data_IF_323257854006
#
_entry.id   IF_323257854006
#
_cell.length_a   1.000
_cell.length_b   1.000
_cell.length_c   1.000
_cell.angle_alpha   90.00
_cell.angle_beta   90.00
_cell.angle_gamma   90.00
#
_symmetry.space_group_name_H-M   'P 1'
#
loop_
_entity.id
_entity.type
_entity.pdbx_description
1 polymer ?
#
# COMPACT_ATOMS: atom_id res chain seq x y z
N UNK A 1 -25.07 -27.98 37.84
CA UNK A 1 -24.11 -29.50 37.00
C UNK A 1 -23.31 -28.55 36.12
N UNK A 2 -22.38 -27.94 36.67
CA UNK A 2 -21.55 -27.78 35.85
C UNK A 2 -19.91 -27.80 36.77
N UNK A 3 -20.02 -28.30 37.75
CA UNK A 3 -18.87 -28.50 38.44
C UNK A 3 -17.55 -29.84 38.52
N UNK A 4 -17.30 -30.45 36.68
CA UNK A 4 -17.36 -31.56 36.25
C UNK A 4 -16.40 -31.16 35.32
N UNK A 5 -15.94 -29.94 34.74
CA UNK A 5 -14.98 -28.92 33.50
C UNK A 5 -14.22 -28.43 34.58
N UNK A 6 -12.84 -30.10 35.05
CA UNK A 6 -11.78 -29.12 35.53
C UNK A 6 -11.08 -28.60 34.78
N UNK A 7 -10.56 -27.29 35.02
CA UNK A 7 -9.72 -26.90 33.95
C UNK A 7 -8.67 -26.87 33.21
N UNK A 8 -8.02 -28.12 33.57
CA UNK A 8 -7.12 -29.05 33.06
C UNK A 8 -8.50 -29.60 31.36
N UNK A 9 -9.04 -30.23 31.25
CA UNK A 9 -10.02 -29.64 30.61
C UNK A 9 -10.42 -29.16 29.41
N UNK A 10 -10.31 -27.80 29.76
CA UNK A 10 -10.76 -26.70 29.30
C UNK A 10 -9.56 -26.11 28.39
N UNK A 11 -8.40 -26.52 28.93
CA UNK A 11 -6.98 -26.35 28.48
C UNK A 11 -6.78 -27.09 27.19
N UNK A 12 -6.89 -28.36 27.27
CA UNK A 12 -7.56 -28.96 26.50
C UNK A 12 -7.84 -29.05 24.83
N UNK A 13 -9.31 -28.61 25.60
CA UNK A 13 -9.80 -27.74 24.43
C UNK A 13 -9.49 -26.86 23.60
N UNK A 14 -9.25 -25.72 24.50
CA UNK A 14 -8.90 -24.37 24.26
C UNK A 14 -7.65 -24.44 23.10
N UNK A 15 -6.58 -25.77 23.28
CA UNK A 15 -5.47 -25.58 22.87
C UNK A 15 -5.72 -26.69 21.21
N UNK A 16 -6.43 -27.38 21.60
CA UNK A 16 -7.12 -28.50 20.40
C UNK A 16 -7.59 -27.41 19.33
N UNK A 17 -8.61 -26.46 19.68
CA UNK A 17 -9.14 -25.23 18.57
C UNK A 17 -8.50 -24.48 18.33
N UNK A 18 -7.40 -24.18 18.97
CA UNK A 18 -6.25 -23.37 18.17
C UNK A 18 -5.14 -24.01 17.28
N UNK A 19 -5.60 -24.83 17.51
CA UNK A 19 -4.62 -26.39 16.67
C UNK A 19 -5.38 -25.96 15.26
N UNK A 20 -6.58 -26.85 15.10
CA UNK A 20 -7.39 -27.18 13.97
C UNK A 20 -7.74 -25.50 13.57
N UNK A 21 -8.22 -24.68 13.91
CA UNK A 21 -8.01 -23.32 13.47
C UNK A 21 -6.84 -22.67 12.45
N UNK A 22 -5.68 -23.16 13.42
CA UNK A 22 -4.37 -23.15 12.30
C UNK A 22 -4.40 -23.95 11.46
N UNK A 23 -4.58 -24.99 11.07
CA UNK A 23 -4.90 -25.86 10.34
C UNK A 23 -5.91 -25.80 8.74
N UNK A 24 -7.42 -25.02 9.43
CA UNK A 24 -7.83 -24.59 8.63
C UNK A 24 -7.54 -23.35 7.68
N UNK A 25 -6.67 -22.34 8.78
CA UNK A 25 -6.04 -21.22 8.27
C UNK A 25 -4.98 -21.58 6.98
N UNK A 26 -4.20 -22.38 7.28
CA UNK A 26 -3.26 -23.15 6.62
C UNK A 26 -4.08 -23.92 5.28
N UNK A 27 -4.72 -24.63 5.49
CA UNK A 27 -5.39 -25.30 4.15
C UNK A 27 -6.54 -24.07 2.81
N UNK A 28 -6.80 -23.61 3.73
CA UNK A 28 -7.28 -22.10 3.37
C UNK A 28 -6.38 -21.60 2.28
N UNK A 29 -5.25 -21.03 2.76
CA UNK A 29 -4.63 -20.35 1.35
C UNK A 29 -4.30 -19.35 2.34
N UNK A 30 -4.61 -18.66 3.36
CA UNK A 30 -4.84 -17.70 4.31
C UNK A 30 -3.55 -17.00 4.82
N UNK A 31 -2.66 -18.62 5.43
CA UNK A 31 -1.54 -17.96 6.20
C UNK A 31 -0.68 -17.97 4.73
N UNK A 32 -0.10 -17.29 4.10
CA UNK A 32 0.96 -16.31 3.60
C UNK A 32 2.12 -16.80 4.45
N UNK A 33 1.89 -17.84 4.99
CA UNK A 33 3.86 -18.04 5.46
C UNK A 33 4.77 -18.42 4.29
N UNK A 34 5.37 -16.96 4.58
CA UNK A 34 6.73 -16.52 3.88
C UNK A 34 7.41 -17.23 4.70
N UNK A 35 7.42 -18.63 4.65
CA UNK A 35 8.35 -19.32 5.06
C UNK A 35 9.66 -19.31 4.10
N UNK A 36 10.86 -18.32 4.67
CA UNK A 36 12.14 -17.88 4.17
C UNK A 36 12.47 -19.67 4.22
N UNK A 37 12.50 -20.63 3.87
CA UNK A 37 12.98 -21.92 3.55
C UNK A 37 14.87 -21.20 3.27
N UNK A 38 15.46 -20.36 3.94
CA UNK A 38 16.65 -20.70 4.17
C UNK A 38 17.48 -21.82 3.26
N UNK A 39 17.17 -22.05 2.00
CA UNK A 39 18.20 -22.73 1.11
C UNK A 39 19.29 -22.33 1.16
N UNK A 40 20.64 -22.74 1.79
CA UNK A 40 21.81 -22.08 1.19
C UNK A 40 21.84 -23.11 -0.25
N UNK A 41 21.46 -22.41 -1.06
CA UNK A 41 22.48 -22.66 -2.26
C UNK A 41 22.92 -21.52 -3.33
N UNK A 42 24.38 -21.22 -3.39
CA UNK A 42 24.60 -20.07 -3.59
C UNK A 42 24.16 -19.37 -5.17
N UNK A 43 22.84 -18.22 -5.16
CA UNK A 43 23.72 -17.59 -6.26
C UNK A 43 22.93 -15.82 -6.53
N UNK A 44 23.34 -14.95 -6.33
CA UNK A 44 22.94 -13.70 -6.19
C UNK A 44 22.43 -12.85 -5.04
N UNK A 45 23.76 -12.46 -4.63
CA UNK A 45 23.16 -11.37 -3.69
C UNK A 45 22.84 -9.84 -4.33
N UNK A 46 21.82 -9.10 -4.04
CA UNK A 46 21.25 -7.80 -5.25
C UNK A 46 22.28 -7.03 -4.51
N UNK A 47 23.12 -6.53 -5.35
CA UNK A 47 23.90 -5.61 -5.28
C UNK A 47 23.73 -4.56 -4.43
N UNK A 48 23.71 -3.97 -3.05
CA UNK A 48 23.36 -2.41 -2.77
C UNK A 48 24.11 -2.01 -3.38
N UNK A 49 23.72 -0.74 -3.92
CA UNK A 49 24.14 0.23 -4.81
C UNK A 49 24.38 1.15 -3.67
N UNK A 50 25.95 1.41 -3.28
CA UNK A 50 26.97 2.11 -2.66
C UNK A 50 26.99 3.65 -3.18
N UNK A 51 26.11 4.49 -2.93
CA UNK A 51 26.81 5.86 -3.09
C UNK A 51 27.89 6.67 -3.09
N UNK A 52 28.78 6.27 -4.37
CA UNK A 52 30.12 6.82 -3.89
C UNK A 52 30.22 8.24 -4.30
N UNK A 53 30.12 9.48 -3.16
CA UNK A 53 30.35 10.94 -3.14
C UNK A 53 31.90 10.80 -3.57
N UNK A 54 32.10 10.68 -5.13
CA UNK A 54 33.22 11.54 -4.95
C UNK A 54 33.92 12.54 -4.25
N UNK A 55 34.63 12.20 -4.01
CA UNK A 55 35.34 13.90 -3.09
C UNK A 55 36.46 14.20 -4.22
N UNK A 56 35.94 15.36 -4.62
CA UNK A 56 36.94 15.91 -5.52
C UNK A 56 37.95 16.98 -4.72
N UNK A 57 39.12 16.87 -4.78
CA UNK A 57 40.12 17.60 -4.56
C UNK A 57 40.11 18.58 -4.26
N UNK A 58 39.72 19.70 -3.34
CA UNK A 58 39.65 21.14 -3.14
C UNK A 58 40.87 22.02 -3.72
N UNK A 59 40.82 21.98 -4.71
CA UNK A 59 41.97 23.49 -5.29
C UNK A 59 41.82 24.69 -4.96
N UNK A 60 42.72 25.25 -3.55
CA UNK A 60 42.20 26.06 -2.75
C UNK A 60 43.18 27.08 -3.58
N UNK A 61 42.67 27.76 -4.38
CA UNK A 61 42.93 29.36 -4.58
C UNK A 61 41.92 30.26 -4.46
N UNK A 62 41.62 31.61 -3.91
CA UNK A 62 41.32 32.86 -3.95
C UNK A 62 39.71 33.20 -3.73
N UNK A 63 40.23 33.84 -2.61
CA UNK A 63 38.70 35.27 -2.52
C UNK A 63 37.50 35.51 -2.15
N UNK A 64 37.43 35.84 -0.85
CA UNK A 64 36.01 35.51 -0.52
C UNK A 64 35.14 36.95 -1.02
N UNK A 65 34.08 37.22 -2.11
CA UNK A 65 33.36 38.09 -1.55
C UNK A 65 32.49 37.96 -0.66
N UNK A 66 32.03 39.08 -0.11
CA UNK A 66 30.79 39.29 1.21
C UNK A 66 29.94 39.04 0.73
N UNK A 67 29.19 37.55 1.06
CA UNK A 67 27.67 37.31 1.20
C UNK A 67 26.49 38.40 1.54
N UNK A 68 26.36 39.44 0.59
CA UNK A 68 25.22 40.26 0.99
C UNK A 68 23.50 39.79 1.08
N UNK A 69 23.09 40.64 1.34
CA UNK A 69 21.88 39.46 2.51
C UNK A 69 20.78 38.89 1.24
N UNK A 70 20.80 37.81 1.97
CA UNK A 70 19.87 36.72 1.09
C UNK A 70 18.23 37.17 1.44
N UNK A 71 17.55 37.86 1.35
CA UNK A 71 16.29 38.33 1.26
C UNK A 71 15.51 36.93 1.26
N UNK A 72 15.12 36.20 2.59
CA UNK A 72 14.24 34.85 2.97
C UNK A 72 13.29 35.11 2.50
N UNK A 73 12.35 35.08 0.90
CA UNK A 73 11.32 34.92 0.52
C UNK A 73 10.47 34.23 1.35
N UNK A 74 10.26 34.37 2.55
CA UNK A 74 9.29 33.94 3.33
C UNK A 74 7.94 34.27 2.93
N UNK A 75 7.21 33.66 1.64
CA UNK A 75 5.89 33.76 1.74
C UNK A 75 5.42 32.88 0.36
N UNK A 76 5.97 32.37 0.35
CA UNK A 76 5.49 30.86 -0.67
C UNK A 76 5.41 29.38 0.24
N UNK A 77 5.68 29.07 1.13
CA UNK A 77 5.98 27.87 1.47
C UNK A 77 4.51 27.41 2.71
N UNK A 78 3.49 28.39 2.86
CA UNK A 78 2.00 27.86 3.36
C UNK A 78 0.88 27.50 2.16
N UNK A 79 0.88 28.21 1.16
CA UNK A 79 0.68 27.78 0.24
C UNK A 79 0.36 26.23 -0.50
N UNK A 80 1.51 25.76 -0.80
CA UNK A 80 2.13 24.69 -0.91
C UNK A 80 1.46 23.46 -0.01
N UNK A 81 1.53 23.37 1.12
CA UNK A 81 1.44 23.01 1.93
C UNK A 81 -0.01 22.33 2.46
N UNK A 82 -1.41 23.65 2.05
CA UNK A 82 -2.66 23.71 2.43
C UNK A 82 -3.52 22.71 1.40
N UNK A 83 -2.68 22.50 0.05
CA UNK A 83 -3.17 22.05 -1.32
C UNK A 83 -3.23 20.48 -1.28
N UNK A 84 -1.41 20.36 -0.72
CA UNK A 84 -1.36 18.87 -0.49
C UNK A 84 -2.02 18.17 0.56
N UNK A 85 -2.34 18.41 1.24
CA UNK A 85 -3.31 17.95 2.71
C UNK A 85 -4.64 17.86 2.09
N UNK A 86 -5.29 19.01 1.04
CA UNK A 86 -6.68 18.98 0.42
C UNK A 86 -6.44 17.40 -0.68
N UNK A 87 -5.39 17.26 -1.12
CA UNK A 87 -4.92 16.05 -2.38
C UNK A 87 -4.98 15.11 -1.15
N UNK A 88 -4.80 14.68 -0.56
CA UNK A 88 -4.30 13.51 0.59
C UNK A 88 -5.66 13.15 1.19
N UNK A 89 -6.74 14.43 2.13
CA UNK A 89 -8.12 13.82 2.78
C UNK A 89 -8.81 13.92 0.92
N UNK A 90 -8.44 14.27 -0.09
CA UNK A 90 -9.16 13.91 -1.44
C UNK A 90 -9.01 12.28 -1.95
N UNK A 91 -8.04 11.90 -1.44
CA UNK A 91 -7.53 10.10 -1.52
C UNK A 91 -7.75 9.51 -1.03
N UNK A 92 -7.93 9.67 0.49
CA UNK A 92 -8.34 9.23 1.33
C UNK A 92 -9.62 8.69 1.49
N UNK A 93 -10.65 9.93 0.81
CA UNK A 93 -12.28 9.58 0.49
C UNK A 93 -12.12 8.84 -0.54
N UNK A 94 -11.34 8.78 -1.70
CA UNK A 94 -11.29 8.13 -3.05
C UNK A 94 -10.94 6.43 -2.44
N UNK A 95 -9.88 6.68 -1.53
CA UNK A 95 -9.86 5.34 -1.24
C UNK A 95 -10.77 4.58 -0.84
N UNK A 96 -11.14 4.97 0.51
CA UNK A 96 -12.50 4.27 1.39
C UNK A 96 -13.88 4.00 0.29
N UNK A 97 -13.94 5.01 -0.58
CA UNK A 97 -15.13 4.97 -1.50
C UNK A 97 -14.65 3.74 -2.11
N UNK A 98 -13.67 3.50 -2.73
CA UNK A 98 -13.13 2.71 -4.13
C UNK A 98 -13.25 1.07 -3.01
N UNK A 99 -12.70 1.34 -1.55
CA UNK A 99 -13.39 -0.04 -0.61
C UNK A 99 -15.02 -0.43 -0.61
N UNK A 100 -15.24 0.71 -0.09
CA UNK A 100 -16.92 0.35 -0.17
C UNK A 100 -17.46 -0.02 -1.56
N UNK A 101 -17.39 0.46 -2.86
CA UNK A 101 -17.61 -0.45 -3.89
C UNK A 101 -17.17 -2.16 -4.00
N UNK A 102 -15.92 -1.49 -3.59
CA UNK A 102 -15.61 -3.60 -3.78
C UNK A 102 -16.29 -4.40 -2.65
N UNK A 103 -16.62 -4.21 -1.37
CA UNK A 103 -17.36 -4.57 -0.65
C UNK A 103 -18.77 -4.79 -0.51
N UNK A 104 -20.01 -3.65 -1.27
CA UNK A 104 -20.92 -3.81 -1.98
C UNK A 104 -20.82 -4.91 -3.30
N UNK A 105 -20.32 -4.41 -4.03
CA UNK A 105 -19.96 -5.28 -5.19
C UNK A 105 -20.34 -7.32 -4.53
N UNK A 106 -19.25 -7.34 -3.73
CA UNK A 106 -19.10 -9.02 -3.50
C UNK A 106 -18.76 -9.86 -4.46
N UNK A 107 -18.59 -11.00 -4.11
CA UNK A 107 -18.33 -12.35 -5.26
C UNK A 107 -19.28 -11.89 -6.25
N UNK A 108 -20.36 -11.53 -6.41
CA UNK A 108 -20.89 -12.06 -7.62
C UNK A 108 -21.15 -10.82 -8.78
N UNK A 109 -20.01 -10.09 -8.74
CA UNK A 109 -19.97 -9.03 -9.63
C UNK A 109 -19.08 -9.29 -10.76
N UNK A 110 -19.71 -8.58 -11.99
CA UNK A 110 -18.73 -8.85 -13.15
C UNK A 110 -17.47 -7.78 -13.01
N UNK A 111 -16.49 -8.28 -13.73
CA UNK A 111 -14.98 -7.12 -14.07
C UNK A 111 -15.26 -6.33 -14.43
N UNK A 112 -16.30 -5.90 -15.34
CA UNK A 112 -16.60 -4.86 -16.17
C UNK A 112 -17.48 -3.76 -15.85
N UNK A 113 -18.04 -4.04 -14.67
CA UNK A 113 -19.16 -3.47 -13.87
C UNK A 113 -18.51 -2.95 -12.97
N UNK A 114 -17.68 -3.74 -12.14
CA UNK A 114 -16.63 -2.61 -11.38
C UNK A 114 -15.98 -1.68 -11.93
N UNK A 115 -15.33 -2.44 -12.91
CA UNK A 115 -14.17 -1.32 -13.80
C UNK A 115 -15.16 -0.09 -13.85
N UNK A 116 -16.51 0.01 -14.15
CA UNK A 116 -16.91 1.14 -14.88
C UNK A 116 -17.09 2.23 -13.38
N UNK A 117 -18.04 1.23 -12.14
CA UNK A 117 -17.81 2.02 -11.19
C UNK A 117 -16.62 2.67 -10.76
N UNK A 118 -15.65 1.68 -10.55
CA UNK A 118 -14.06 2.62 -10.31
C UNK A 118 -13.61 3.76 -11.24
N UNK A 119 -13.87 3.80 -12.28
CA UNK A 119 -13.67 5.03 -13.28
C UNK A 119 -14.54 5.85 -12.99
N UNK A 120 -16.20 5.88 -12.65
CA UNK A 120 -16.75 7.32 -12.28
C UNK A 120 -16.39 7.62 -11.07
N UNK A 121 -15.93 6.79 -9.96
CA UNK A 121 -14.95 7.40 -9.13
C UNK A 121 -14.11 8.00 -8.61
N UNK A 122 -13.19 7.55 -9.47
CA UNK A 122 -11.77 7.99 -10.16
C UNK A 122 -12.31 9.34 -10.84
N UNK A 123 -13.15 9.67 -11.90
CA UNK A 123 -13.53 10.68 -12.66
C UNK A 123 -14.00 11.71 -11.51
N UNK A 124 -14.79 11.65 -10.58
CA UNK A 124 -14.66 12.46 -9.56
C UNK A 124 -13.74 13.45 -8.94
N UNK A 125 -12.53 13.28 -8.69
CA UNK A 125 -11.33 13.25 -8.12
C UNK A 125 -10.12 13.95 -8.92
N UNK A 126 -10.57 14.67 -10.34
CA UNK A 126 -9.22 15.25 -11.26
C UNK A 126 -8.01 15.55 -10.68
N UNK A 127 -8.10 16.08 -9.46
CA UNK A 127 -7.11 16.93 -8.86
C UNK A 127 -5.56 15.84 -8.48
N UNK A 128 -6.54 14.24 -8.33
CA UNK A 128 -5.59 13.34 -7.76
C UNK A 128 -4.66 12.26 -9.47
N UNK A 129 -5.18 13.55 -10.54
CA UNK A 129 -4.16 12.93 -11.62
C UNK A 129 -2.62 12.65 -11.66
N UNK A 130 -1.77 12.40 -10.20
CA UNK A 130 -0.64 12.35 -10.50
C UNK A 130 0.02 11.18 -10.12
N UNK A 131 1.38 11.07 -10.73
CA UNK A 131 1.27 9.94 -10.88
C UNK A 131 1.40 8.72 -10.06
N UNK A 132 2.18 9.21 -9.21
CA UNK A 132 2.55 8.88 -6.94
C UNK A 132 0.78 8.23 -6.61
N UNK A 133 -0.60 9.23 -7.02
CA UNK A 133 -1.48 8.69 -6.35
C UNK A 133 -2.00 7.81 -7.40
N UNK A 134 -1.57 8.05 -8.41
CA UNK A 134 -2.30 6.66 -9.47
C UNK A 134 -1.93 5.80 -9.33
N UNK A 135 -0.53 4.99 -9.06
CA UNK A 135 0.25 4.05 -8.81
C UNK A 135 -0.54 3.78 -7.31
N UNK A 136 -0.46 4.81 -6.13
CA UNK A 136 -1.62 4.27 -4.95
C UNK A 136 -2.54 3.57 -5.21
N UNK A 137 -3.29 4.25 -5.94
CA UNK A 137 -5.08 3.59 -5.99
C UNK A 137 -5.34 2.32 -6.89
N UNK A 138 -4.43 2.55 -7.70
CA UNK A 138 -4.76 1.07 -9.11
C UNK A 138 -3.81 -0.16 -8.31
N UNK A 139 -2.83 0.18 -6.87
CA UNK A 139 -2.34 -1.11 -6.32
C UNK A 139 -3.81 -1.19 -5.12
N UNK A 140 -3.92 -0.30 -4.88
CA UNK A 140 -5.60 -0.58 -3.84
C UNK A 140 -6.43 -1.47 -4.33
N UNK A 141 -6.88 -1.12 -5.65
CA UNK A 141 -8.27 -1.34 -6.49
C UNK A 141 -7.42 -3.33 -6.90
N UNK A 142 -6.17 -3.41 -7.20
CA UNK A 142 -6.16 -4.57 -7.40
C UNK A 142 -6.16 -5.67 -5.84
N UNK A 143 -5.52 -5.19 -4.70
CA UNK A 143 -5.70 -5.46 -3.72
C UNK A 143 -7.33 -5.69 -3.19
N UNK A 144 -7.95 -4.89 -3.24
CA UNK A 144 -9.32 -4.91 -2.48
C UNK A 144 -10.16 -5.83 -3.76
N UNK A 145 -10.29 -5.97 -4.98
CA UNK A 145 -10.89 -6.85 -5.75
C UNK A 145 -10.62 -8.48 -6.00
N UNK A 146 -9.26 -8.63 -5.44
CA UNK A 146 -8.68 -10.01 -4.98
C UNK A 146 -9.23 -10.22 -3.79
N UNK A 147 -9.46 -9.47 -2.59
CA UNK A 147 -10.39 -9.40 -1.49
C UNK A 147 -11.77 -10.17 -0.89
N UNK A 148 -12.21 -8.94 -1.82
CA UNK A 148 -13.35 -8.62 -1.81
C UNK A 148 -14.43 -9.07 -2.74
N UNK A 149 -13.96 -9.29 -4.07
CA UNK A 149 -14.63 -9.63 -5.42
C UNK A 149 -13.84 -11.01 -5.65
N UNK A 150 -13.05 -11.55 -5.42
CA UNK A 150 -12.10 -12.62 -5.70
C UNK A 150 -11.70 -12.55 -7.72
N UNK A 151 -12.11 -10.83 -7.98
CA UNK A 151 -11.56 -10.89 -8.94
C UNK A 151 -10.26 -10.23 -9.55
N UNK A 152 -9.20 -11.15 -10.23
CA UNK A 152 -8.12 -10.60 -10.58
C UNK A 152 -7.51 -9.12 -11.61
N UNK A 153 -7.20 -8.53 -10.85
CA UNK A 153 -7.28 -6.98 -12.20
C UNK A 153 -5.66 -7.18 -12.02
N UNK A 154 -5.02 -6.74 -13.01
CA UNK A 154 -3.24 -6.38 -13.43
C UNK A 154 -3.20 -4.80 -12.83
N UNK A 155 -1.83 -4.43 -13.14
CA UNK A 155 -1.68 -3.15 -12.47
C UNK A 155 -2.40 -2.58 -13.36
N UNK A 156 -1.94 -2.83 -15.07
CA UNK A 156 -2.42 -2.09 -16.03
C UNK A 156 -3.49 -2.01 -16.56
N UNK A 157 -4.90 -2.76 -16.04
CA UNK A 157 -6.06 -2.30 -16.31
C UNK A 157 -6.18 -1.36 -14.87
N UNK A 158 -5.77 -1.49 -14.05
CA UNK A 158 -6.28 -0.64 -12.99
C UNK A 158 -5.78 0.91 -13.63
N UNK A 159 -4.45 0.96 -14.11
CA UNK A 159 -4.33 2.43 -14.98
C UNK A 159 -4.82 2.88 -15.90
N UNK A 160 -5.25 1.62 -16.85
CA UNK A 160 -6.26 1.84 -17.71
C UNK A 160 -7.67 2.60 -17.46
N UNK A 161 -8.26 2.87 -16.07
CA UNK A 161 -9.70 3.36 -15.52
C UNK A 161 -9.33 4.90 -15.30
N UNK A 162 -7.73 5.37 -15.52
CA UNK A 162 -7.22 7.09 -15.57
C UNK A 162 -7.60 7.31 -16.70
N UNK A 163 -7.40 6.60 -18.02
CA UNK A 163 -7.87 7.23 -19.16
C UNK A 163 -9.63 7.41 -19.43
#
# INVERSE_FOLDING_TARGET
MLEGITWGNFAVFMVAALVLYFIVLIVTGQLKFRYKVEKGDGTAVPVKKFWKVEEQPAVVTGQLPALQGMDIHELDSERSTSNIDKDFAALESLAVELQEICADAGPTTTKEVLSDQMRQQIAAYPTLNTIAFKGAISNLIVKAAAVDCNITFTIAEAEALWQ
#
